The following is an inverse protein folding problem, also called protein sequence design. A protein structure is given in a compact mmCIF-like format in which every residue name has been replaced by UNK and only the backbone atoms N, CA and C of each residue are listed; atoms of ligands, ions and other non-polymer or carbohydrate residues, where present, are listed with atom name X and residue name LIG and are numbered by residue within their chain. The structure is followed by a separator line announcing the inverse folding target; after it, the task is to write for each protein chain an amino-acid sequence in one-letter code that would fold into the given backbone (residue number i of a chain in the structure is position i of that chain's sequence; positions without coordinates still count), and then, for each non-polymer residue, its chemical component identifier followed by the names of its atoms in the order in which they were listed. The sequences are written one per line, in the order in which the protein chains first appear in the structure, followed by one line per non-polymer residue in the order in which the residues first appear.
data_IF_545294831957
#
_entry.id   IF_545294831957
#
_cell.length_a   1.000
_cell.length_b   1.000
_cell.length_c   1.000
_cell.angle_alpha   90.00
_cell.angle_beta   90.00
_cell.angle_gamma   90.00
#
_symmetry.space_group_name_H-M   'P 1'
#
loop_
_entity.id
_entity.type
_entity.pdbx_description
1 polymer ?
#
# COMPACT_ATOMS: atom_id res chain seq x y z
N UNK A 1 7.27 5.48 -11.53
CA UNK A 1 6.15 5.65 -10.26
C UNK A 1 6.20 6.78 -9.72
N UNK A 2 6.73 6.99 -9.25
CA UNK A 2 6.91 8.80 -8.05
C UNK A 2 6.47 10.04 -8.71
N UNK A 3 7.24 9.85 -10.18
CA UNK A 3 6.78 10.89 -10.75
C UNK A 3 6.16 10.96 -12.25
N UNK A 4 5.64 9.44 -11.91
CA UNK A 4 4.33 9.34 -13.11
C UNK A 4 2.72 9.69 -12.63
N UNK A 5 3.35 10.37 -11.68
CA UNK A 5 1.69 10.95 -11.46
C UNK A 5 0.79 10.11 -10.20
N UNK A 6 1.00 8.97 -10.04
CA UNK A 6 0.31 7.75 -9.44
C UNK A 6 0.43 8.34 -8.13
N UNK A 7 0.83 9.26 -7.43
CA UNK A 7 0.29 10.01 -6.12
C UNK A 7 0.80 11.47 -6.57
N UNK A 8 0.07 11.86 -5.14
CA UNK A 8 0.29 14.09 -5.19
C UNK A 8 0.24 14.05 -3.92
N UNK A 9 0.82 15.65 -4.12
CA UNK A 9 0.44 16.32 -2.25
C UNK A 9 -0.63 16.66 -2.72
N UNK A 10 -1.93 16.58 -1.78
CA UNK A 10 -2.77 16.94 -1.33
C UNK A 10 -3.03 17.29 0.04
N UNK A 11 -4.08 19.04 -0.12
CA UNK A 11 -3.68 19.76 1.36
C UNK A 11 -2.60 19.44 2.11
N UNK A 12 -1.20 19.78 1.46
CA UNK A 12 0.11 19.76 1.88
C UNK A 12 0.62 18.43 2.39
N UNK A 13 -0.62 17.25 2.38
CA UNK A 13 -0.11 16.01 2.30
C UNK A 13 0.57 15.07 1.36
N UNK A 14 1.54 14.68 1.87
CA UNK A 14 2.48 14.02 0.46
C UNK A 14 2.31 12.54 0.33
N UNK A 15 2.74 12.32 -0.96
CA UNK A 15 2.02 10.89 -1.01
C UNK A 15 0.97 9.87 -1.48
N UNK A 16 0.17 11.35 -1.18
CA UNK A 16 -1.70 10.67 -1.58
C UNK A 16 -2.06 10.36 -2.48
N UNK A 17 -3.17 9.76 -3.14
CA UNK A 17 -4.21 9.67 -4.02
C UNK A 17 -4.29 10.58 -4.84
N UNK A 18 -4.29 10.89 -6.09
CA UNK A 18 -4.35 11.97 -6.74
C UNK A 18 -5.72 12.49 -6.90
N UNK A 19 -6.76 11.56 -7.03
CA UNK A 19 -8.10 11.46 -7.08
C UNK A 19 -8.71 11.21 -8.34
N UNK A 20 -9.97 11.37 -8.44
CA UNK A 20 -10.64 10.31 -9.57
C UNK A 20 -10.02 10.87 -10.64
N UNK A 21 -9.96 11.89 -11.40
CA UNK A 21 -9.99 12.73 -12.82
C UNK A 21 -8.25 12.51 -13.16
N UNK A 22 -7.39 13.46 -12.01
CA UNK A 22 -5.94 12.65 -12.78
C UNK A 22 -5.86 11.29 -12.95
N UNK A 23 -6.27 10.25 -12.22
CA UNK A 23 -6.03 9.10 -12.52
C UNK A 23 -6.62 8.09 -13.89
N UNK A 24 -7.85 8.83 -13.89
CA UNK A 24 -8.65 8.91 -15.22
C UNK A 24 -7.61 9.22 -16.35
N UNK A 25 -7.18 10.37 -16.28
CA UNK A 25 -6.26 10.56 -17.75
C UNK A 25 -5.06 10.10 -17.55
N UNK A 26 -4.26 10.11 -16.23
CA UNK A 26 -2.95 9.18 -16.23
C UNK A 26 -3.47 7.43 -17.15
N UNK A 27 -4.42 7.03 -16.35
CA UNK A 27 -4.33 5.48 -16.73
C UNK A 27 -4.92 5.41 -18.82
N UNK A 28 -6.09 6.44 -18.87
CA UNK A 28 -6.34 6.34 -20.59
C UNK A 28 -4.95 6.91 -21.26
N UNK A 29 -4.23 7.84 -20.59
CA UNK A 29 -2.85 8.00 -21.59
C UNK A 29 -1.62 6.97 -21.87
N UNK A 30 -1.97 6.06 -20.83
CA UNK A 30 -1.04 4.72 -20.64
C UNK A 30 -2.15 3.20 -22.02
N UNK A 31 -2.73 4.16 -22.53
CA UNK A 31 -3.84 3.13 -23.35
C UNK A 31 -4.81 1.68 -23.10
N UNK A 32 -5.06 2.25 -21.30
CA UNK A 32 -5.49 1.44 -20.47
C UNK A 32 -6.95 1.89 -20.53
N UNK A 33 -8.12 0.90 -21.18
CA UNK A 33 -9.55 1.38 -20.99
C UNK A 33 -10.08 0.04 -19.69
N UNK A 34 -11.33 0.04 -19.38
CA UNK A 34 -12.34 -0.35 -18.35
C UNK A 34 -11.87 -2.53 -18.76
N UNK A 35 -11.86 -2.72 -20.03
CA UNK A 35 -12.08 -4.00 -20.52
C UNK A 35 -10.69 -4.71 -20.31
N UNK A 36 -9.35 -4.43 -20.01
CA UNK A 36 -8.17 -4.13 -19.98
C UNK A 36 -7.83 -5.39 -18.38
N UNK A 37 -7.11 -6.37 -19.04
CA UNK A 37 -6.28 -6.76 -17.50
C UNK A 37 -5.25 -6.43 -17.31
N UNK A 38 -4.81 -5.68 -15.99
CA UNK A 38 -3.55 -5.15 -15.99
C UNK A 38 -2.53 -6.13 -15.47
N UNK A 39 -1.20 -6.54 -15.85
CA UNK A 39 -0.53 -6.71 -14.94
C UNK A 39 0.64 -5.81 -14.53
N UNK A 40 0.56 -5.43 -13.12
CA UNK A 40 1.80 -5.16 -12.66
C UNK A 40 3.11 -5.27 -12.08
N UNK A 41 4.33 -4.80 -12.70
CA UNK A 41 5.35 -5.15 -13.09
C UNK A 41 6.03 -4.80 -12.03
N UNK A 42 6.88 -5.00 -11.20
CA UNK A 42 8.19 -4.59 -10.62
C UNK A 42 9.42 -4.82 -10.82
N UNK A 43 10.84 -4.45 -10.52
CA UNK A 43 11.87 -4.55 -10.52
C UNK A 43 12.37 -6.08 -10.31
N UNK A 44 11.72 -6.28 -9.09
CA UNK A 44 11.87 -7.77 -8.10
C UNK A 44 13.19 -7.66 -7.58
N UNK A 45 13.49 -6.37 -6.97
CA UNK A 45 14.86 -6.48 -5.96
C UNK A 45 15.01 -6.13 -4.80
N UNK A 46 13.50 -5.79 -4.33
CA UNK A 46 13.78 -5.60 -2.75
C UNK A 46 11.77 -5.52 -2.39
N UNK A 47 11.55 -5.32 -1.08
CA UNK A 47 10.55 -5.55 -0.27
C UNK A 47 9.32 -3.59 -1.30
N UNK A 48 10.46 -3.35 -0.57
CA UNK A 48 10.43 -1.35 -1.08
C UNK A 48 9.43 -1.12 -2.81
N UNK A 49 10.55 -2.40 -3.62
CA UNK A 49 10.17 -2.16 -4.82
C UNK A 49 8.76 -2.63 -5.28
N UNK A 50 8.68 -3.93 -4.39
CA UNK A 50 7.34 -3.99 -4.46
C UNK A 50 6.31 -3.92 -3.62
N UNK A 51 6.18 -2.36 -2.93
CA UNK A 51 5.22 -1.82 -2.62
C UNK A 51 5.11 -1.10 -3.69
N UNK A 52 5.39 -0.52 -4.88
CA UNK A 52 5.33 0.32 -5.69
C UNK A 52 4.35 -0.58 -6.72
N UNK A 53 4.48 -1.79 -6.86
CA UNK A 53 3.19 -2.48 -7.55
C UNK A 53 2.02 -2.79 -6.74
N UNK A 54 2.35 -3.37 -4.78
CA UNK A 54 0.73 -3.11 -4.51
C UNK A 54 0.50 -1.99 -4.24
N UNK A 55 1.05 -0.55 -4.38
CA UNK A 55 0.49 0.89 -4.64
C UNK A 55 -0.76 1.07 -5.47
N UNK A 56 0.07 0.41 -7.10
CA UNK A 56 -0.64 0.85 -8.03
C UNK A 56 -2.17 0.18 -8.10
N UNK A 57 -1.50 -1.69 -7.70
CA UNK A 57 -2.62 -2.68 -7.52
C UNK A 57 -3.79 -1.98 -6.81
N UNK A 58 -3.31 -1.56 -5.30
CA UNK A 58 -4.09 -1.14 -4.83
C UNK A 58 -5.12 0.22 -5.09
N UNK A 59 -4.83 1.14 -5.67
CA UNK A 59 -5.23 2.46 -6.94
C UNK A 59 -6.14 1.86 -7.51
N UNK A 60 -5.52 0.93 -8.60
CA UNK A 60 -6.40 0.38 -9.59
C UNK A 60 -8.09 -0.37 -8.79
N UNK A 61 -7.77 -0.84 -7.99
CA UNK A 61 -8.96 -1.47 -6.92
C UNK A 61 -10.06 -0.21 -6.18
N UNK A 62 -9.08 0.42 -6.04
CA UNK A 62 -9.94 2.26 -5.51
C UNK A 62 -10.62 2.79 -6.59
N UNK A 63 -9.87 3.23 -7.71
CA UNK A 63 -10.61 3.12 -9.10
C UNK A 63 -12.07 2.51 -9.53
N UNK A 64 -12.18 1.16 -8.54
CA UNK A 64 -13.05 0.22 -8.89
C UNK A 64 -12.62 -0.71 -10.20
N UNK A 65 -11.65 -0.91 -10.34
CA UNK A 65 -10.90 -1.80 -11.57
C UNK A 65 -10.50 -2.89 -10.74
N UNK A 66 -11.33 -3.78 -10.87
CA UNK A 66 -10.92 -5.33 -10.27
C UNK A 66 -9.99 -6.00 -10.95
N UNK A 67 -9.97 -6.25 -12.70
CA UNK A 67 -9.28 -7.23 -13.11
C UNK A 67 -7.79 -6.36 -13.21
N UNK A 68 -7.14 -6.97 -12.39
CA UNK A 68 -5.41 -6.06 -11.86
C UNK A 68 -4.64 -7.51 -11.25
N UNK A 69 -3.52 -7.94 -11.71
CA UNK A 69 -2.64 -8.40 -10.70
C UNK A 69 -1.17 -8.13 -10.72
N UNK A 70 -0.17 -8.84 -10.24
CA UNK A 70 0.86 -8.37 -10.02
C UNK A 70 1.88 -9.71 -10.26
N UNK A 71 2.80 -9.36 -11.29
CA UNK A 71 3.81 -10.37 -11.27
C UNK A 71 4.52 -10.52 -10.22
N UNK A 72 4.35 -12.21 -9.95
CA UNK A 72 5.06 -12.00 -8.30
C UNK A 72 6.31 -12.36 -8.68
N UNK A 73 7.81 -11.73 -7.69
CA UNK A 73 8.98 -11.96 -8.09
C UNK A 73 9.53 -11.01 -9.49
N UNK A 74 7.98 -10.50 -10.02
CA UNK A 74 8.89 -8.67 -10.98
C UNK A 74 9.37 -9.41 -12.25
N UNK A 75 9.97 -8.20 -12.64
CA UNK A 75 10.98 -8.73 -13.41
C UNK A 75 12.17 -9.04 -13.48
N UNK A 76 13.03 -8.73 -12.18
CA UNK A 76 13.86 -10.40 -11.85
C UNK A 76 13.92 -12.00 -12.29
N UNK A 77 12.52 -11.48 -11.87
CA UNK A 77 12.03 -13.55 -11.91
C UNK A 77 11.77 -14.14 -13.16
N UNK A 78 11.21 -13.02 -13.81
CA UNK A 78 10.93 -13.32 -15.42
C UNK A 78 12.03 -12.95 -15.64
N UNK A 79 13.24 -12.57 -15.73
CA UNK A 79 14.37 -12.61 -16.73
C UNK A 79 15.08 -14.31 -15.91
N UNK A 80 15.08 -14.19 -14.67
CA UNK A 80 15.90 -15.49 -14.13
C UNK A 80 14.96 -16.89 -14.67
N UNK A 81 14.12 -16.82 -15.25
CA UNK A 81 13.00 -18.28 -15.26
C UNK A 81 13.49 -18.15 -17.11
N UNK A 82 14.63 -17.15 -17.83
CA UNK A 82 14.90 -17.59 -19.18
C UNK A 82 13.51 -16.68 -20.09
N UNK A 83 12.70 -15.91 -19.84
CA UNK A 83 11.24 -15.44 -20.59
C UNK A 83 12.04 -14.60 -21.33
N UNK A 84 11.65 -14.36 -22.40
CA UNK A 84 11.69 -13.28 -23.53
C UNK A 84 11.63 -11.71 -22.95
N UNK A 85 13.02 -11.41 -23.08
CA UNK A 85 12.86 -9.64 -22.64
C UNK A 85 13.41 -8.67 -23.97
N UNK A 86 12.24 -8.07 -24.45
CA UNK A 86 12.78 -7.09 -25.77
C UNK A 86 13.07 -5.56 -25.35
N UNK A 87 14.18 -4.74 -25.85
CA UNK A 87 14.45 -4.02 -25.45
C UNK A 87 13.89 -2.52 -26.34
N UNK A 88 13.77 -1.09 -25.93
CA UNK A 88 12.90 -0.03 -26.38
C UNK A 88 11.45 0.27 -25.48
N UNK A 89 10.79 1.36 -26.04
CA UNK A 89 9.56 1.66 -24.95
C UNK A 89 8.44 0.76 -26.06
N UNK A 90 7.47 0.51 -25.46
CA UNK A 90 5.69 0.44 -25.93
C UNK A 90 4.90 1.31 -25.73
N UNK A 91 4.38 2.14 -26.82
CA UNK A 91 3.55 3.06 -26.09
C UNK A 91 2.55 2.81 -26.96
N UNK A 92 0.81 2.51 -26.17
CA UNK A 92 -0.19 2.24 -26.83
C UNK A 92 -1.04 3.76 -26.98
N UNK A 93 -2.09 3.94 -28.02
CA UNK A 93 -2.60 4.62 -28.13
C UNK A 93 -3.25 5.34 -27.13
N UNK A 94 -3.99 5.99 -26.55
CA UNK A 94 -4.73 6.37 -25.55
C UNK A 94 -5.63 6.13 -25.72
N UNK A 95 -6.53 5.31 -24.57
CA UNK A 95 -7.63 4.83 -24.65
C UNK A 95 -9.05 5.55 -23.61
N UNK A 96 -9.88 5.26 -23.08
CA UNK A 96 -11.17 6.10 -22.20
C UNK A 96 -11.15 5.00 -20.95
N UNK A 97 -10.75 5.27 -20.05
CA UNK A 97 -10.74 4.38 -18.82
C UNK A 97 -11.67 5.55 -17.88
N UNK A 98 -12.96 5.35 -17.65
CA UNK A 98 -13.98 5.52 -16.51
C UNK A 98 -13.73 5.15 -14.57
N UNK A 99 -13.62 5.60 -13.86
CA UNK A 99 -13.20 5.41 -12.71
C UNK A 99 -14.46 4.73 -11.78
N UNK A 100 -14.89 4.11 -11.36
CA UNK A 100 -16.16 3.79 -10.31
C UNK A 100 -15.59 3.95 -8.80
N UNK A 101 -15.58 5.15 -8.26
CA UNK A 101 -14.27 4.82 -7.04
C UNK A 101 -14.97 3.87 -5.96
N UNK A 102 -14.15 3.11 -5.17
CA UNK A 102 -14.62 1.87 -4.78
C UNK A 102 -13.98 2.12 -3.14
N UNK A 103 -14.49 2.72 -2.00
CA UNK A 103 -13.90 3.33 -0.68
C UNK A 103 -13.77 2.00 0.11
N UNK A 104 -14.02 0.72 0.02
CA UNK A 104 -13.65 -0.46 0.67
C UNK A 104 -12.34 -0.35 1.20
N UNK A 105 -11.66 0.26 0.02
CA UNK A 105 -9.95 -0.51 0.38
C UNK A 105 -9.61 0.59 1.34
N UNK A 106 -10.30 2.16 1.09
CA UNK A 106 -9.91 2.89 2.03
C UNK A 106 -10.09 3.33 3.24
N UNK A 107 -9.24 3.39 3.91
CA UNK A 107 -9.75 4.56 5.49
C UNK A 107 -9.58 5.77 5.10
N UNK A 108 -10.65 6.80 6.36
CA UNK A 108 -10.33 7.70 6.41
C UNK A 108 -9.78 8.46 7.54
N UNK A 109 -9.15 9.43 7.44
CA UNK A 109 -9.01 10.12 8.81
C UNK A 109 -9.46 9.98 10.09
N UNK A 110 -10.64 10.42 9.61
CA UNK A 110 -12.05 9.99 11.02
C UNK A 110 -12.16 8.69 11.80
N UNK A 111 -11.97 7.62 11.10
CA UNK A 111 -11.54 6.17 11.95
C UNK A 111 -10.44 6.02 11.76
N UNK A 112 -9.63 6.17 11.24
CA UNK A 112 -8.07 6.03 12.06
C UNK A 112 -8.25 6.70 13.47
N UNK A 113 -8.56 7.92 13.41
CA UNK A 113 -8.60 8.83 14.81
C UNK A 113 -9.82 8.23 16.08
N UNK A 114 -10.51 7.29 15.56
CA UNK A 114 -11.58 6.65 16.74
C UNK A 114 -10.94 5.18 16.80
N UNK A 115 -10.18 4.66 15.93
CA UNK A 115 -10.03 3.17 16.20
C UNK A 115 -9.17 2.96 17.51
N UNK A 116 -9.92 1.89 18.03
CA UNK A 116 -9.75 1.64 19.51
C UNK A 116 -9.53 0.01 19.17
N UNK A 117 -8.12 -0.37 19.89
CA UNK A 117 -7.85 -1.68 20.39
C UNK A 117 -9.07 -2.36 20.93
N UNK A 118 -10.34 -1.85 21.90
CA UNK A 118 -10.40 -2.83 22.64
C UNK A 118 -11.79 -3.79 21.69
N UNK A 119 -11.98 -4.81 22.40
CA UNK A 119 -13.01 -6.33 21.81
C UNK A 119 -13.83 -5.28 20.96
N UNK A 120 -13.59 -5.87 19.78
CA UNK A 120 -14.77 -5.59 18.40
C UNK A 120 -13.70 -4.48 17.72
N UNK A 121 -12.91 -4.16 18.19
CA UNK A 121 -12.49 -2.95 17.67
C UNK A 121 -11.70 -3.15 15.97
N UNK A 122 -10.96 -1.62 15.20
CA UNK A 122 -9.96 -1.56 14.36
C UNK A 122 -8.76 -2.18 14.69
N UNK A 123 -8.17 -2.63 14.43
CA UNK A 123 -6.48 -2.88 14.34
C UNK A 123 -5.68 -1.96 13.12
N UNK A 124 -5.10 -1.15 13.63
CA UNK A 124 -4.07 -0.19 13.14
C UNK A 124 -2.82 -1.10 13.02
N UNK A 125 -1.96 -1.30 12.03
CA UNK A 125 -0.78 -1.51 11.60
C UNK A 125 -0.06 -0.86 11.18
N UNK A 126 0.74 -0.76 11.93
CA UNK A 126 2.16 0.52 11.76
C UNK A 126 3.19 -0.36 10.91
N UNK A 127 3.05 -0.18 9.19
CA UNK A 127 4.03 -1.61 8.12
C UNK A 127 5.55 -0.80 8.09
N UNK A 128 5.83 0.22 8.86
CA UNK A 128 7.32 0.97 8.81
C UNK A 128 8.13 0.14 10.00
N UNK A 129 9.77 -0.22 9.49
CA UNK A 129 10.40 -0.57 10.29
C UNK A 129 10.37 -0.11 12.04
N UNK A 130 10.82 -1.19 12.55
CA UNK A 130 10.20 -0.90 13.96
C UNK A 130 11.32 0.21 14.58
N UNK A 131 12.19 0.62 13.94
CA UNK A 131 12.92 1.84 14.30
C UNK A 131 11.92 3.38 14.06
N UNK A 132 10.80 3.59 13.10
CA UNK A 132 10.21 4.55 12.57
C UNK A 132 9.08 3.71 13.63
N UNK A 133 8.51 2.78 14.03
CA UNK A 133 7.39 2.48 14.68
C UNK A 133 7.79 3.31 16.97
N UNK A 134 8.90 3.15 17.15
CA UNK A 134 9.75 3.18 18.30
C UNK A 134 10.01 4.64 18.45
N UNK A 135 9.56 5.47 17.24
CA UNK A 135 10.32 6.52 17.30
C UNK A 135 11.49 7.61 17.20
N UNK A 136 12.41 5.58 17.01
CA UNK A 136 13.89 6.33 16.93
C UNK A 136 14.70 7.34 16.11
N UNK A 137 13.47 6.72 14.74
CA UNK A 137 13.78 7.45 13.62
C UNK A 137 12.79 7.79 12.38
N UNK A 138 12.78 8.68 11.63
CA UNK A 138 11.72 9.32 10.73
C UNK A 138 12.24 9.40 9.73
N UNK A 139 10.91 9.69 8.75
CA UNK A 139 11.32 9.50 7.07
C UNK A 139 11.81 10.93 7.22
N UNK A 140 12.53 11.67 6.27
CA UNK A 140 13.33 12.70 6.16
C UNK A 140 12.39 13.81 5.52
N UNK A 141 10.87 13.71 4.65
CA UNK A 141 10.28 14.21 4.46
C UNK A 141 9.32 14.92 5.71
N UNK A 142 9.22 14.29 7.35
CA UNK A 142 8.51 14.44 8.09
C UNK A 142 9.64 15.09 9.00
N UNK A 143 8.19 15.68 10.12
CA UNK A 143 8.64 16.18 11.29
C UNK A 143 8.86 15.75 12.71
N UNK A 144 7.86 14.40 12.72
CA UNK A 144 7.60 14.49 14.17
C UNK A 144 8.00 12.76 14.20
N UNK A 145 8.59 11.96 15.14
CA UNK A 145 8.94 10.94 15.64
C UNK A 145 7.64 10.45 15.84
N UNK A 146 7.66 8.39 15.88
CA UNK A 146 6.33 7.86 17.11
C UNK A 146 5.39 7.20 16.08
N UNK A 147 3.99 7.10 16.85
CA UNK A 147 3.45 6.32 16.01
C UNK A 147 1.60 6.63 16.26
N UNK A 148 1.17 6.27 15.57
CA UNK A 148 -0.41 6.79 15.78
C UNK A 148 -0.85 5.73 17.24
N UNK A 149 -1.21 6.33 17.94
CA UNK A 149 -1.78 5.48 19.35
C UNK A 149 -2.13 4.16 19.05
N UNK A 150 -2.52 2.87 19.77
CA UNK A 150 -2.82 1.40 19.69
C UNK A 150 -2.34 1.09 18.15
N UNK A 151 -1.42 1.12 17.60
CA UNK A 151 -1.37 0.78 16.54
C UNK A 151 0.29 -0.63 17.11
N UNK A 152 -0.38 -1.57 16.03
CA UNK A 152 0.38 -2.59 16.46
C UNK A 152 1.87 -2.86 15.35
N UNK A 153 2.87 -3.12 15.38
CA UNK A 153 3.69 -3.11 14.14
C UNK A 153 4.38 -3.97 13.42
N UNK A 154 3.96 -4.31 12.01
CA UNK A 154 4.15 -5.31 11.06
C UNK A 154 5.15 -4.46 9.95
N UNK A 155 6.49 -4.64 10.27
CA UNK A 155 7.30 -4.46 9.16
C UNK A 155 6.98 -4.72 7.79
N UNK A 156 6.79 -4.12 6.80
CA UNK A 156 6.51 -4.69 5.73
C UNK A 156 7.14 -5.71 4.86
N UNK A 157 8.99 -4.96 4.91
CA UNK A 157 10.29 -6.13 4.76
C UNK A 157 9.58 -7.71 5.22
N UNK A 158 8.82 -7.85 6.25
CA UNK A 158 9.06 -9.12 6.66
C UNK A 158 7.85 -9.64 6.05
N UNK A 159 6.90 -9.29 5.27
CA UNK A 159 6.03 -10.12 4.05
C UNK A 159 6.60 -10.18 2.81
N UNK A 160 8.03 -9.92 2.37
CA UNK A 160 8.44 -10.38 1.13
C UNK A 160 9.84 -10.79 1.12
N UNK A 161 9.69 -12.13 0.40
CA UNK A 161 10.97 -12.79 0.70
C UNK A 161 12.24 -12.27 0.18
N UNK A 162 13.52 -12.69 0.19
CA UNK A 162 14.94 -11.88 -0.25
C UNK A 162 14.74 -12.49 -1.65
N UNK A 163 14.61 -13.41 -2.37
CA UNK A 163 13.70 -13.47 -3.51
C UNK A 163 13.07 -12.53 -4.47
N UNK A 164 12.06 -12.06 -3.39
CA UNK A 164 12.20 -10.41 -4.07
C UNK A 164 10.17 -11.19 -4.60
N UNK A 165 9.78 -12.04 -4.21
CA UNK A 165 8.44 -12.69 -3.93
C UNK A 165 7.53 -12.23 -2.79
N UNK A 166 5.93 -11.77 -2.95
CA UNK A 166 5.30 -11.68 -1.92
C UNK A 166 4.88 -13.60 -1.10
N UNK A 167 5.07 -13.17 0.11
CA UNK A 167 5.08 -14.32 1.33
C UNK A 167 3.91 -15.50 0.79
N UNK A 168 3.73 -16.60 0.93
CA UNK A 168 2.67 -17.31 0.83
C UNK A 168 1.36 -16.69 2.38
N UNK A 169 0.52 -17.61 1.75
CA UNK A 169 -0.94 -16.93 2.60
C UNK A 169 -0.46 -17.60 4.29
N UNK A 170 0.06 -18.73 4.37
CA UNK A 170 0.85 -19.29 5.64
C UNK A 170 1.91 -18.67 6.35
N UNK A 171 2.62 -18.80 5.40
CA UNK A 171 4.03 -17.27 6.30
C UNK A 171 3.32 -16.39 6.70
N UNK A 172 2.15 -15.04 5.78
CA UNK A 172 1.60 -14.07 6.10
C UNK A 172 0.56 -13.95 7.46
N UNK A 173 0.04 -15.45 7.30
CA UNK A 173 -1.09 -15.87 8.57
C UNK A 173 0.08 -15.67 9.95
N UNK A 174 0.90 -16.18 9.77
CA UNK A 174 1.95 -17.03 11.23
C UNK A 174 2.47 -15.39 11.19
N UNK A 175 3.01 -14.40 10.60
CA UNK A 175 3.97 -13.40 10.82
C UNK A 175 2.50 -12.27 11.82
N UNK A 176 1.33 -12.32 11.36
CA UNK A 176 0.35 -11.40 11.95
C UNK A 176 -0.04 -12.31 13.68
N UNK A 177 -0.73 -13.63 13.23
CA UNK A 177 -0.70 -14.42 14.89
C UNK A 177 0.53 -14.49 15.75
N UNK A 178 2.38 -14.17 15.25
CA UNK A 178 3.09 -14.03 15.94
C UNK A 178 3.02 -12.06 16.22
N UNK A 179 2.75 -11.10 15.71
CA UNK A 179 2.18 -10.20 15.96
C UNK A 179 0.90 -9.80 17.14
N UNK A 180 0.22 -10.80 17.07
CA UNK A 180 -0.85 -10.94 17.99
C UNK A 180 -2.22 -10.26 17.15
N UNK A 181 -2.33 -10.44 16.15
CA UNK A 181 -3.04 -9.30 15.64
C UNK A 181 -4.43 -10.61 15.05
N UNK A 182 -5.45 -10.40 15.92
CA UNK A 182 -6.48 -11.77 15.65
C UNK A 182 -7.80 -10.66 16.52
N UNK A 183 -8.81 -11.60 15.33
CA UNK A 183 -10.51 -11.64 16.16
C UNK A 183 -10.63 -10.03 15.94
N UNK A 184 -10.08 -9.16 15.67
CA UNK A 184 -10.60 -7.82 14.91
C UNK A 184 -11.90 -7.88 14.06
N UNK A 185 -12.63 -6.58 14.14
CA UNK A 185 -13.51 -6.40 13.00
C UNK A 185 -13.05 -5.59 11.56
N UNK A 186 -12.12 -5.14 11.94
CA UNK A 186 -11.39 -4.99 11.11
C UNK A 186 -9.98 -4.32 10.69
N UNK A 187 -9.10 -4.07 10.00
CA UNK A 187 -7.93 -4.13 9.84
C UNK A 187 -7.51 -2.54 9.09
N UNK A 188 -6.84 -1.51 9.54
CA UNK A 188 -6.22 -0.69 8.75
C UNK A 188 -4.89 -0.51 8.53
N UNK A 189 -3.97 -0.92 7.41
CA UNK A 189 -2.48 -0.42 7.44
C UNK A 189 -2.10 1.12 7.05
N UNK A 190 -0.81 1.65 7.71
CA UNK A 190 -0.15 2.31 7.75
C UNK A 190 1.11 2.83 6.95
N UNK A 191 1.52 4.01 6.87
CA UNK A 191 3.07 3.75 6.68
C UNK A 191 3.77 5.23 7.18
N UNK A 192 4.82 5.90 6.56
CA UNK A 192 5.21 7.04 6.39
C UNK A 192 3.94 7.98 5.42
N UNK A 193 3.73 7.22 4.10
CA UNK A 193 3.29 7.89 3.27
C UNK A 193 2.49 6.96 2.04
N UNK A 194 2.03 5.87 2.71
CA UNK A 194 0.85 5.48 1.97
C UNK A 194 1.71 4.21 0.80
N UNK A 195 3.38 3.91 0.99
CA UNK A 195 3.66 2.84 0.17
C UNK A 195 4.09 1.53 0.81
N UNK A 196 4.35 1.19 1.99
CA UNK A 196 5.00 0.50 2.36
C UNK A 196 3.42 -0.38 2.89
N UNK A 197 2.41 0.94 3.30
CA UNK A 197 1.04 0.16 3.95
C UNK A 197 0.72 -0.57 2.78
N UNK A 198 0.81 -0.41 1.80
CA UNK A 198 0.16 -0.83 0.14
C UNK A 198 0.73 -2.43 0.18
N UNK A 199 2.01 -2.50 0.65
CA UNK A 199 2.56 -3.92 0.83
C UNK A 199 1.76 -5.00 2.13
N UNK A 200 1.92 -4.30 3.11
CA UNK A 200 0.92 -5.07 4.07
C UNK A 200 -0.78 -5.26 3.94
N UNK A 201 -1.20 -4.07 3.30
CA UNK A 201 -2.41 -4.17 2.90
C UNK A 201 -2.47 -5.59 1.88
N UNK A 202 -2.09 -5.37 0.76
CA UNK A 202 -1.85 -6.52 -0.42
C UNK A 202 -1.96 -7.80 0.59
N UNK A 203 -0.77 -7.99 1.17
CA UNK A 203 -0.40 -9.46 1.84
C UNK A 203 -1.56 -9.99 2.38
N UNK A 204 -2.34 -9.35 3.82
CA UNK A 204 -3.48 -9.58 4.45
C UNK A 204 -4.78 -9.24 3.52
N UNK A 205 -5.04 -8.58 2.70
CA UNK A 205 -6.06 -8.69 1.78
C UNK A 205 -6.28 -9.46 0.59
N UNK A 206 -5.31 -9.53 -0.10
CA UNK A 206 -4.93 -10.32 -1.43
C UNK A 206 -4.62 -11.31 -1.53
N UNK A 207 -3.59 -11.93 -0.58
CA UNK A 207 -3.07 -13.00 -0.11
C UNK A 207 -3.63 -14.29 0.97
N UNK A 208 -3.64 -13.49 2.08
CA UNK A 208 -4.02 -14.07 3.55
C UNK A 208 -5.72 -14.02 3.61
N UNK A 209 -6.45 -13.24 2.29
CA UNK A 209 -7.70 -12.90 2.42
C UNK A 209 -8.32 -12.98 3.60
N UNK A 210 -7.79 -11.91 4.63
CA UNK A 210 -8.33 -11.08 5.57
C UNK A 210 -9.57 -10.04 5.35
N UNK A 211 -10.77 -10.42 5.97
CA UNK A 211 -11.69 -9.57 5.34
C UNK A 211 -11.43 -7.90 5.93
N UNK A 212 -12.19 -7.26 5.48
CA UNK A 212 -12.08 -5.85 6.04
C UNK A 212 -10.60 -5.11 6.13
N UNK A 213 -10.12 -5.18 5.11
CA UNK A 213 -8.62 -4.77 5.59
C UNK A 213 -8.44 -3.91 4.71
N UNK A 214 -8.26 -2.36 5.18
CA UNK A 214 -8.32 -1.05 4.77
C UNK A 214 -6.66 -0.11 4.61
N UNK A 215 -6.78 0.85 3.82
CA UNK A 215 -5.16 1.40 3.77
C UNK A 215 -5.61 2.76 4.13
N UNK A 216 -4.71 3.24 5.08
CA UNK A 216 -4.68 4.76 4.88
C UNK A 216 -3.93 5.17 4.51
N UNK A 217 -4.19 5.90 3.33
CA UNK A 217 -3.55 6.51 2.38
C UNK A 217 -2.87 7.48 2.93
N UNK A 218 -2.99 8.16 3.95
CA UNK A 218 -2.12 9.90 4.30
C UNK A 218 -1.65 9.32 5.60
N UNK A 219 -1.58 8.21 6.18
CA UNK A 219 -0.32 7.43 6.92
C UNK A 219 -0.04 8.28 8.05
N UNK A 220 1.46 8.15 8.02
CA UNK A 220 1.78 9.56 9.15
C UNK A 220 1.92 10.88 8.64
N UNK A 221 2.65 10.67 7.84
CA UNK A 221 2.01 12.58 7.04
C UNK A 221 0.92 13.29 7.25
N UNK A 222 -0.29 12.51 7.07
CA UNK A 222 -1.53 12.96 7.33
C UNK A 222 -1.49 13.10 9.05
N UNK A 223 -1.35 12.46 9.14
CA UNK A 223 -0.94 11.95 11.26
C UNK A 223 -0.67 13.37 11.74
N UNK A 224 1.12 13.22 11.81
CA UNK A 224 1.37 14.30 12.03
C UNK A 224 0.96 15.87 11.74
N UNK A 225 0.57 15.86 10.22
CA UNK A 225 -0.01 17.45 10.08
C UNK A 225 -0.41 17.88 10.94
N UNK A 226 -1.44 17.28 12.20
CA UNK A 226 -2.35 18.09 13.09
C UNK A 226 -1.97 17.63 14.23
N UNK A 227 -1.44 19.02 14.99
CA UNK A 227 -0.59 19.14 16.29
C UNK A 227 -1.64 18.41 17.36
N UNK A 228 -2.17 18.37 17.31
CA UNK A 228 -3.53 17.85 18.13
C UNK A 228 -3.49 16.22 18.69
N UNK A 229 -3.02 15.29 17.43
CA UNK A 229 -3.13 14.45 17.46
C UNK A 229 -1.76 13.54 18.42
N UNK A 230 -2.43 13.09 18.86
CA UNK A 230 -1.24 11.74 19.85
C UNK A 230 -0.53 11.06 19.81
N UNK A 231 1.10 11.16 19.85
CA UNK A 231 1.72 10.29 19.37
C UNK A 231 2.00 9.21 20.47
N UNK A 232 2.85 8.49 19.92
CA UNK A 232 3.74 7.43 20.95
C UNK A 232 4.43 7.31 20.44
N UNK A 233 5.47 7.06 21.78
CA UNK A 233 7.07 6.72 21.41
C UNK A 233 7.76 5.28 22.36
N UNK A 234 8.79 4.93 21.85
CA UNK A 234 8.70 4.05 22.87
C UNK A 234 8.38 2.58 22.33
#
# INVERSE_FOLDING_TARGET
YLKAGWRAKVNGVIGQFPGKKPLEQLVSSLGIDNSKHIIVVYAGVSSTDFGSAARIYWTFKTLGHENVSILNGGFKSWKDAGYKVVAGENSLSPKVFKASINNKYSASYKEVRNAKKETNGICLIDARPNDFFKGVKKHPALKVVGRIPNAVNVEQQKTVGSNGFIKSKTEILKLYNDAQIKDFKGYITYCNTGHWAATVWFALSEVAKIPQVRMYDGSWAHWESNPKNKVILG
#
